data_IF_061763985062
#
_entry.id   IF_061763985062
#
_cell.length_a   1.000
_cell.length_b   1.000
_cell.length_c   1.000
_cell.angle_alpha   90.00
_cell.angle_beta   90.00
_cell.angle_gamma   90.00
#
_symmetry.space_group_name_H-M   'P 1'
#
loop_
_entity.id
_entity.type
_entity.pdbx_description
1 polymer ?
#
# COMPACT_ATOMS: atom_id res chain seq x y z
N UNK A 1 -5.82 5.47 -22.28
CA UNK A 1 -5.78 5.40 -21.06
C UNK A 1 -6.23 4.90 -20.45
N UNK A 2 -5.66 3.62 -20.14
CA UNK A 2 -5.88 2.19 -19.39
C UNK A 2 -4.84 1.96 -18.64
N UNK A 3 -3.87 2.70 -18.43
CA UNK A 3 -2.70 1.89 -17.45
C UNK A 3 -3.07 1.25 -15.85
N UNK A 4 -3.70 0.77 -16.10
CA UNK A 4 -4.07 0.47 -14.63
C UNK A 4 -3.71 -0.95 -14.58
N UNK A 5 -2.61 -1.50 -14.31
CA UNK A 5 -1.87 -2.83 -13.75
C UNK A 5 -2.83 -3.98 -13.55
N UNK A 6 -2.88 -4.56 -14.41
CA UNK A 6 -4.10 -5.63 -13.97
C UNK A 6 -3.13 -6.72 -13.88
N UNK A 7 -2.21 -6.98 -13.08
CA UNK A 7 -1.40 -7.49 -12.45
C UNK A 7 -2.41 -8.95 -11.86
N UNK A 8 -2.73 -9.80 -12.12
CA UNK A 8 -4.24 -11.03 -12.05
C UNK A 8 -3.36 -11.92 -10.54
N UNK A 9 -4.33 -11.80 -10.06
CA UNK A 9 -3.55 -12.42 -8.24
C UNK A 9 -2.69 -13.91 -8.58
N UNK A 10 -3.55 -14.50 -10.07
CA UNK A 10 -2.84 -15.61 -10.16
C UNK A 10 -1.32 -15.76 -10.82
N UNK A 11 -0.98 -14.48 -11.44
CA UNK A 11 0.46 -14.49 -11.85
C UNK A 11 1.39 -13.67 -11.09
N UNK A 12 0.40 -12.63 -9.95
CA UNK A 12 1.11 -12.81 -8.50
C UNK A 12 1.42 -13.77 -7.87
N UNK A 13 0.90 -14.96 -7.80
CA UNK A 13 1.12 -16.09 -6.94
C UNK A 13 2.14 -16.81 -7.24
N UNK A 14 2.67 -17.10 -8.90
CA UNK A 14 3.33 -17.27 -9.24
C UNK A 14 5.31 -16.61 -9.13
N UNK A 15 4.87 -15.82 -9.67
CA UNK A 15 5.68 -14.65 -9.49
C UNK A 15 6.64 -15.08 -7.61
N UNK A 16 5.89 -15.36 -6.69
CA UNK A 16 6.30 -15.18 -5.21
C UNK A 16 6.90 -16.60 -5.23
N UNK A 17 6.72 -17.48 -5.54
CA UNK A 17 7.20 -18.70 -5.73
C UNK A 17 8.81 -18.55 -6.16
N UNK A 18 9.54 -18.17 -7.41
CA UNK A 18 10.12 -18.08 -8.20
C UNK A 18 10.72 -17.26 -8.55
N UNK A 19 10.64 -16.18 -7.98
CA UNK A 19 11.62 -14.57 -7.74
C UNK A 19 11.58 -13.77 -7.07
N UNK A 20 11.03 -14.08 -5.57
CA UNK A 20 11.21 -13.22 -4.40
C UNK A 20 11.81 -13.36 -3.05
N UNK A 21 12.09 -14.68 -3.13
CA UNK A 21 12.47 -15.43 -2.02
C UNK A 21 11.56 -14.60 -0.48
N UNK A 22 9.84 -14.18 -0.72
CA UNK A 22 10.38 -13.84 0.45
C UNK A 22 8.26 -14.65 0.60
N UNK A 23 7.84 -14.30 1.83
CA UNK A 23 6.61 -15.06 1.94
C UNK A 23 5.38 -14.39 1.21
N UNK A 24 4.19 -14.85 1.34
CA UNK A 24 3.11 -14.19 0.14
C UNK A 24 2.14 -13.20 1.44
N UNK A 25 2.32 -13.37 2.57
CA UNK A 25 1.90 -12.45 3.62
C UNK A 25 2.57 -11.05 3.23
N UNK A 26 4.22 -10.83 3.54
CA UNK A 26 5.01 -9.89 3.14
C UNK A 26 4.49 -8.84 1.96
N UNK A 27 4.64 -9.62 0.68
CA UNK A 27 3.70 -9.25 -0.39
C UNK A 27 2.56 -8.25 -0.42
N UNK A 28 1.80 -9.45 0.50
CA UNK A 28 0.74 -8.72 0.39
C UNK A 28 0.63 -7.13 1.58
N UNK A 29 1.39 -7.52 2.08
CA UNK A 29 1.83 -6.07 3.18
C UNK A 29 2.22 -4.92 2.53
N UNK A 30 3.05 -5.56 1.07
CA UNK A 30 3.64 -4.50 0.04
C UNK A 30 2.43 -3.64 -0.80
N UNK A 31 1.91 -4.82 -1.39
CA UNK A 31 0.62 -4.42 -1.81
C UNK A 31 -0.06 -3.14 -1.41
N UNK A 32 -0.67 -3.80 -0.03
CA UNK A 32 -1.43 -2.74 0.58
C UNK A 32 -0.93 -1.65 1.02
N UNK A 33 0.54 -1.37 1.33
CA UNK A 33 1.04 -0.58 1.48
C UNK A 33 1.13 1.23 0.09
N UNK A 34 1.27 -0.02 -1.17
CA UNK A 34 1.77 0.70 -2.26
C UNK A 34 -0.17 1.13 -2.93
N UNK A 35 -1.13 0.46 -2.65
CA UNK A 35 -2.83 0.73 -2.89
C UNK A 35 -2.75 1.78 -1.50
N UNK A 36 -2.82 1.88 -0.57
CA UNK A 36 -2.73 3.22 0.29
C UNK A 36 -2.06 4.23 -0.08
N UNK A 37 -0.83 3.91 -0.86
CA UNK A 37 0.23 5.32 -0.92
C UNK A 37 -0.61 5.90 -2.42
N UNK A 38 -1.24 5.59 -3.01
CA UNK A 38 -1.78 5.63 -4.82
C UNK A 38 -3.34 6.41 -3.92
N UNK A 39 -3.38 5.77 -2.53
CA UNK A 39 -5.00 6.49 -2.20
C UNK A 39 -4.99 8.13 -1.40
N UNK A 40 -3.76 7.99 -1.00
CA UNK A 40 -2.84 9.35 -0.47
C UNK A 40 -3.02 10.57 -1.01
N UNK A 41 -2.34 9.76 -2.23
CA UNK A 41 -1.53 10.70 -3.44
C UNK A 41 -2.97 11.33 -3.88
N UNK A 42 -4.02 10.65 -4.74
CA UNK A 42 -5.56 10.76 -5.76
C UNK A 42 -6.59 11.30 -4.84
N UNK A 43 -6.76 10.63 -3.29
CA UNK A 43 -7.57 11.23 -2.72
C UNK A 43 -7.76 12.04 -1.24
N UNK A 44 -8.48 12.73 -0.91
CA UNK A 44 -8.70 13.44 0.24
C UNK A 44 -9.24 12.48 1.47
N UNK A 45 -9.63 10.69 1.35
CA UNK A 45 -9.90 10.26 2.28
C UNK A 45 -9.41 10.26 3.57
N UNK A 46 -9.92 9.93 4.70
CA UNK A 46 -9.34 10.15 6.04
C UNK A 46 -8.58 8.36 6.30
N UNK A 47 -7.68 8.57 7.00
CA UNK A 47 -6.30 7.31 6.88
C UNK A 47 -7.02 5.82 7.69
N UNK A 48 -8.43 6.00 8.31
CA UNK A 48 -9.21 5.11 8.60
C UNK A 48 -9.95 4.30 6.99
N UNK A 49 -10.27 5.51 6.87
CA UNK A 49 -11.18 5.34 5.32
C UNK A 49 -10.30 4.51 3.85
N UNK A 50 -8.98 5.10 4.19
CA UNK A 50 -7.65 4.41 3.49
C UNK A 50 -7.39 2.57 3.83
N UNK A 51 -7.72 2.88 5.53
CA UNK A 51 -6.88 1.30 5.95
C UNK A 51 -7.78 0.30 5.75
N UNK A 52 -9.25 0.36 6.03
CA UNK A 52 -10.45 -0.41 5.42
C UNK A 52 -10.58 -0.42 4.31
N UNK A 53 -9.98 0.14 3.26
CA UNK A 53 -10.29 -0.03 1.54
C UNK A 53 -8.73 -0.52 1.37
N UNK A 54 -7.89 -0.44 1.84
CA UNK A 54 -6.48 -1.13 1.76
C UNK A 54 -6.59 -3.03 2.69
N UNK A 55 -7.86 -3.06 2.95
CA UNK A 55 -7.55 -4.70 3.73
C UNK A 55 -6.77 -4.59 4.93
N UNK A 56 -6.86 -3.05 5.81
CA UNK A 56 -6.15 -3.39 7.33
C UNK A 56 -7.17 -3.02 7.99
N UNK A 57 -7.04 -3.51 8.92
CA UNK A 57 -8.32 -3.67 9.95
C UNK A 57 -8.70 -2.10 11.13
N UNK A 58 -6.49 -1.17 11.29
CA UNK A 58 -6.81 0.25 11.49
C UNK A 58 -6.01 0.70 11.22
N UNK A 59 -5.87 1.95 11.11
CA UNK A 59 -4.79 2.93 10.79
C UNK A 59 -3.83 2.78 11.54
N UNK A 60 -3.79 1.90 12.91
CA UNK A 60 -2.20 1.25 13.49
C UNK A 60 -1.73 0.47 12.77
N UNK A 61 -2.50 -0.48 11.97
CA UNK A 61 -1.61 -1.71 10.89
C UNK A 61 -1.42 -0.93 9.65
N UNK A 62 -2.08 0.05 9.49
CA UNK A 62 -1.56 0.53 8.09
C UNK A 62 -0.16 1.25 8.61
N UNK A 63 -0.09 1.89 10.06
CA UNK A 63 0.76 3.09 10.54
C UNK A 63 2.49 1.95 10.20
N UNK A 64 1.65 0.85 11.07
CA UNK A 64 3.22 -0.20 11.13
C UNK A 64 4.18 -0.74 9.71
N UNK A 65 2.72 -0.60 8.86
CA UNK A 65 3.36 -1.79 7.43
C UNK A 65 3.83 -0.31 6.90
N UNK A 66 3.27 1.00 6.88
CA UNK A 66 4.29 2.21 6.49
C UNK A 66 5.49 2.26 6.98
N UNK A 67 5.50 2.15 7.99
CA UNK A 67 6.84 2.13 8.66
C UNK A 67 7.99 1.16 8.55
N UNK A 68 7.48 0.17 8.35
CA UNK A 68 8.46 -1.47 8.04
C UNK A 68 8.72 -1.02 6.80
N UNK A 69 8.19 -0.92 5.83
CA UNK A 69 8.64 -0.40 4.38
C UNK A 69 9.30 1.16 3.72
N UNK A 70 8.81 1.99 4.26
CA UNK A 70 8.80 3.30 3.97
C UNK A 70 9.63 4.25 5.00
N UNK A 71 9.82 3.64 5.91
CA UNK A 71 10.67 4.37 7.33
C UNK A 71 9.07 5.57 7.72
N UNK A 72 8.58 6.11 6.95
CA UNK A 72 7.34 7.07 7.52
C UNK A 72 5.87 6.43 7.94
N UNK A 73 5.19 7.60 8.38
CA UNK A 73 3.95 7.36 8.46
C UNK A 73 2.73 7.76 7.15
N UNK A 74 1.36 7.33 7.29
CA UNK A 74 0.74 8.05 6.17
C UNK A 74 0.37 9.13 6.22
N UNK A 75 0.30 9.60 7.52
CA UNK A 75 0.14 11.18 8.19
C UNK A 75 1.42 12.01 7.38
N UNK A 76 2.76 11.63 8.16
CA UNK A 76 3.63 12.69 7.28
C UNK A 76 3.58 12.15 5.63
N UNK A 77 3.77 10.69 4.96
CA UNK A 77 3.74 11.09 3.89
C UNK A 77 2.71 11.81 2.90
N UNK A 78 0.95 11.98 3.46
CA UNK A 78 0.72 12.81 2.81
C UNK A 78 0.72 14.41 3.36
N UNK A 79 1.24 14.86 4.47
CA UNK A 79 1.71 15.97 4.52
C UNK A 79 2.56 16.81 3.56
N UNK A 80 4.05 15.59 3.14
CA UNK A 80 4.82 15.86 2.54
C UNK A 80 4.63 15.72 1.20
N UNK A 81 3.58 15.01 0.49
CA UNK A 81 2.94 15.20 -0.76
C UNK A 81 1.90 16.09 -1.16
N UNK A 82 1.27 17.26 0.04
CA UNK A 82 0.58 18.10 -0.03
C UNK A 82 1.83 19.48 0.12
N UNK A 83 3.00 19.32 0.31
CA UNK A 83 3.40 20.46 0.93
C UNK A 83 4.44 20.59 -1.17
N UNK A 84 4.36 19.70 -1.34
CA UNK A 84 5.13 19.24 -3.15
C UNK A 84 3.91 19.75 -3.86
N UNK A 85 2.66 19.88 -3.78
CA UNK A 85 1.90 20.22 -5.21
C UNK A 85 1.77 21.67 -4.95
#
# INVERSE_FOLDING_TARGET
MAERIHVSERQLARLFKTELCTTPAAYIESVRVEMARNRLETSDESLVRIAITCGLSTTDTLTRAFRRQLNTTPAEYRSRFRTRQ
#
